data_IF_420640105788
#
_entry.id   IF_420640105788
#
_cell.length_a   1.000
_cell.length_b   1.000
_cell.length_c   1.000
_cell.angle_alpha   90.00
_cell.angle_beta   90.00
_cell.angle_gamma   90.00
#
_symmetry.space_group_name_H-M   'P 1'
#
loop_
_entity.id
_entity.type
_entity.pdbx_description
1 polymer ?
#
# COMPACT_ATOMS: atom_id res chain seq x y z
N UNK A 1 -7.99 -11.68 5.81
CA UNK A 1 -9.09 -11.35 4.57
C UNK A 1 -10.42 -12.02 5.06
N UNK A 2 -10.51 -13.57 4.92
CA UNK A 2 -11.60 -14.41 4.92
C UNK A 2 -12.49 -14.09 6.15
N UNK A 3 -11.92 -13.84 7.32
CA UNK A 3 -12.46 -13.76 8.17
C UNK A 3 -13.13 -12.58 8.86
N UNK A 4 -13.03 -11.36 7.67
CA UNK A 4 -13.38 -10.12 7.81
C UNK A 4 -14.84 -9.99 6.77
N UNK A 5 -15.20 -11.42 6.26
CA UNK A 5 -16.35 -11.24 5.37
C UNK A 5 -17.29 -10.97 5.91
N UNK A 6 -18.30 -9.76 5.48
CA UNK A 6 -19.73 -9.45 6.26
C UNK A 6 -19.32 -8.18 7.20
N UNK A 7 -18.04 -7.78 7.17
CA UNK A 7 -17.69 -6.64 7.64
C UNK A 7 -18.79 -5.43 7.04
N UNK A 8 -19.48 -4.76 7.76
CA UNK A 8 -19.94 -2.94 7.48
C UNK A 8 -19.23 -1.96 7.91
N UNK A 9 -19.16 -1.27 7.25
CA UNK A 9 -18.84 0.03 8.10
C UNK A 9 -19.69 0.77 8.73
N UNK A 10 -19.61 1.72 10.02
CA UNK A 10 -20.40 2.76 11.06
C UNK A 10 -20.42 3.50 9.81
N UNK A 11 -21.66 4.42 10.70
CA UNK A 11 -21.76 5.85 9.89
C UNK A 11 -20.75 6.22 9.54
N UNK A 12 -20.89 7.15 8.23
CA UNK A 12 -19.87 8.59 7.95
C UNK A 12 -18.80 7.56 7.36
N UNK A 13 -18.74 6.00 6.53
CA UNK A 13 -17.59 5.24 6.42
C UNK A 13 -16.22 4.88 7.07
N UNK A 14 -17.07 5.28 8.75
CA UNK A 14 -16.29 4.86 9.44
C UNK A 14 -15.11 2.88 9.45
N UNK A 15 -14.13 2.91 9.30
CA UNK A 15 -13.71 1.36 9.69
C UNK A 15 -12.74 1.01 10.50
N UNK A 16 -12.51 -0.14 10.74
CA UNK A 16 -10.97 -0.15 11.18
C UNK A 16 -10.11 0.21 10.58
N UNK A 17 -9.95 -0.60 9.10
CA UNK A 17 -9.71 -0.42 7.80
C UNK A 17 -8.74 1.03 7.72
N UNK A 18 -9.64 1.88 7.53
CA UNK A 18 -9.31 3.46 7.40
C UNK A 18 -9.03 3.75 8.31
N UNK A 19 -9.24 3.35 9.80
CA UNK A 19 -8.35 4.32 11.33
C UNK A 19 -6.76 3.77 11.13
N UNK A 20 -6.97 2.37 10.85
CA UNK A 20 -5.65 1.57 10.99
C UNK A 20 -4.76 2.09 9.84
N UNK A 21 -5.50 2.70 8.50
CA UNK A 21 -4.59 3.26 7.30
C UNK A 21 -4.00 4.59 7.82
N UNK A 22 -5.12 5.29 8.30
CA UNK A 22 -4.94 7.15 9.07
C UNK A 22 -3.74 6.51 9.73
N UNK A 23 -3.90 5.90 10.49
CA UNK A 23 -2.80 5.88 12.20
C UNK A 23 -1.64 5.47 11.63
N UNK A 24 -1.37 4.56 10.28
CA UNK A 24 -0.22 4.40 9.69
C UNK A 24 0.48 5.53 8.67
N UNK A 25 -0.30 5.92 7.80
CA UNK A 25 0.64 7.35 7.25
C UNK A 25 0.50 8.74 8.27
N UNK A 26 0.04 8.75 9.18
CA UNK A 26 -0.16 9.98 9.82
C UNK A 26 -1.03 10.56 9.37
N UNK A 27 -2.44 10.24 8.53
CA UNK A 27 -2.82 11.30 8.09
C UNK A 27 -4.56 11.06 8.33
N UNK A 28 -5.48 11.66 9.23
CA UNK A 28 -7.05 11.53 9.69
C UNK A 28 -7.80 11.34 8.46
N UNK A 29 -7.79 12.17 7.16
CA UNK A 29 -8.22 12.09 5.84
C UNK A 29 -8.32 10.76 5.67
N UNK A 30 -8.37 9.59 5.95
CA UNK A 30 -8.50 8.26 5.12
C UNK A 30 -9.38 7.67 6.79
N UNK A 31 -9.71 8.23 7.92
CA UNK A 31 -10.23 7.58 8.63
C UNK A 31 -11.67 7.33 8.17
N UNK A 32 -12.50 8.11 7.34
CA UNK A 32 -13.81 8.52 6.77
C UNK A 32 -13.73 8.33 5.22
N UNK A 33 -12.60 7.68 4.80
CA UNK A 33 -12.78 7.56 3.07
C UNK A 33 -13.15 5.95 3.02
N UNK A 34 -13.42 5.86 1.29
CA UNK A 34 -13.57 4.80 0.63
C UNK A 34 -12.40 4.38 0.68
N UNK A 35 -13.08 2.66 1.48
CA UNK A 35 -11.95 1.94 2.14
C UNK A 35 -11.57 0.22 1.34
N UNK A 36 -11.84 0.74 0.02
CA UNK A 36 -11.57 -0.48 -1.00
C UNK A 36 -9.58 -1.03 -0.71
N UNK A 37 -9.07 -0.33 -0.69
CA UNK A 37 -7.69 -0.52 -0.84
C UNK A 37 -7.03 -0.36 0.19
N UNK A 38 -7.65 -0.05 1.45
CA UNK A 38 -6.97 0.49 2.40
C UNK A 38 -7.12 -0.69 3.11
N UNK A 39 -8.27 -1.33 2.49
CA UNK A 39 -8.56 -3.25 3.43
C UNK A 39 -7.69 -3.89 2.83
N UNK A 40 -7.19 -3.65 1.65
CA UNK A 40 -6.04 -4.80 1.27
C UNK A 40 -4.51 -4.01 1.38
N UNK A 41 -4.10 -2.87 1.88
CA UNK A 41 -3.14 -2.81 2.93
C UNK A 41 -3.44 -3.16 3.84
N UNK A 42 -4.20 -3.12 4.64
CA UNK A 42 -4.01 -3.66 6.37
C UNK A 42 -4.29 -5.28 6.11
N UNK A 43 -4.81 -6.16 5.38
CA UNK A 43 -4.71 -7.63 4.82
C UNK A 43 -2.87 -7.96 4.49
N UNK A 44 -2.80 -7.34 3.34
CA UNK A 44 -1.27 -7.43 3.20
C UNK A 44 -0.51 -7.23 4.10
N UNK A 45 -0.43 -6.32 4.84
CA UNK A 45 0.22 -5.80 5.95
C UNK A 45 -0.09 -6.92 7.15
N UNK A 46 -1.27 -7.51 7.05
CA UNK A 46 -1.35 -8.56 8.15
C UNK A 46 -0.61 -9.87 8.27
N UNK A 47 -0.64 -9.77 6.40
CA UNK A 47 -0.06 -11.56 5.93
C UNK A 47 1.68 -11.28 5.87
N UNK A 48 2.03 -10.06 6.35
CA UNK A 48 3.27 -10.10 5.93
C UNK A 48 3.97 -10.20 4.40
N UNK A 49 2.87 -9.15 3.25
CA UNK A 49 3.03 -8.94 2.53
C UNK A 49 2.85 -7.78 1.46
N UNK A 50 3.20 -6.57 2.79
CA UNK A 50 3.12 -5.42 2.08
C UNK A 50 4.22 -4.94 0.94
N UNK A 51 5.46 -5.51 0.71
CA UNK A 51 6.29 -5.55 -0.15
C UNK A 51 5.68 -5.97 -1.50
N UNK A 52 5.24 -6.47 -1.52
CA UNK A 52 4.68 -7.50 -2.97
C UNK A 52 2.88 -7.39 -3.70
N UNK A 53 2.38 -6.14 -1.96
CA UNK A 53 1.06 -5.67 -2.94
C UNK A 53 0.89 -4.16 -2.95
N UNK A 54 1.65 -3.43 -2.15
CA UNK A 54 2.07 -2.45 -1.26
C UNK A 54 0.70 -1.68 -0.38
N UNK A 55 0.93 -0.76 -0.41
CA UNK A 55 0.23 -0.04 0.67
C UNK A 55 -0.65 1.21 -0.43
N UNK A 56 -1.82 1.67 -0.30
CA UNK A 56 -2.31 2.45 -1.11
C UNK A 56 -4.04 2.39 -0.37
N UNK A 57 -4.55 3.77 -0.70
CA UNK A 57 -5.90 4.18 -0.43
C UNK A 57 -6.32 4.80 -1.62
N UNK A 58 -5.70 4.95 -3.06
CA UNK A 58 -6.26 5.35 -4.16
C UNK A 58 -5.66 4.40 -5.15
N UNK A 59 -6.91 4.19 -6.18
CA UNK A 59 -7.33 2.78 -6.96
C UNK A 59 -5.83 3.21 -8.10
N UNK A 60 -5.86 4.39 -8.70
CA UNK A 60 -5.63 4.76 -9.74
C UNK A 60 -3.58 4.38 -9.58
N UNK A 61 -3.65 5.13 -8.57
CA UNK A 61 -1.99 5.11 -7.85
C UNK A 61 -1.42 3.53 -7.56
N UNK A 62 -2.37 2.55 -7.17
CA UNK A 62 -1.90 1.23 -7.20
C UNK A 62 -1.65 0.07 -8.66
N UNK A 63 -2.64 1.03 -9.30
CA UNK A 63 -2.80 0.42 -10.56
C UNK A 63 -1.28 0.61 -11.08
N UNK A 64 -0.75 2.20 -11.02
CA UNK A 64 0.41 2.51 -11.64
C UNK A 64 1.58 1.61 -11.33
N UNK A 65 1.46 1.75 -10.11
CA UNK A 65 3.03 1.21 -9.02
C UNK A 65 2.97 -0.05 -9.89
N UNK A 66 1.84 -1.62 -9.89
CA UNK A 66 1.67 -2.89 -10.70
C UNK A 66 2.53 -2.63 -11.94
N UNK A 67 1.72 -1.53 -12.24
CA UNK A 67 2.76 -1.42 -13.80
C UNK A 67 4.21 -0.51 -14.01
N UNK A 68 4.38 -0.19 -13.23
CA UNK A 68 6.05 0.14 -12.75
C UNK A 68 6.41 -0.93 -12.28
N UNK A 69 6.21 -2.12 -11.95
CA UNK A 69 6.78 -3.18 -10.99
C UNK A 69 6.68 -4.46 -12.61
N UNK A 70 6.42 -3.97 -13.30
CA UNK A 70 5.89 -4.96 -14.38
C UNK A 70 5.64 -5.74 -14.14
N UNK A 71 4.78 -5.78 -13.41
CA UNK A 71 3.52 -6.47 -12.34
C UNK A 71 1.94 -6.85 -12.83
N UNK A 72 2.19 -6.10 -14.01
CA UNK A 72 0.46 -5.81 -14.74
C UNK A 72 -0.04 -6.56 -15.67
N UNK A 73 -1.09 -7.20 -15.50
CA UNK A 73 -1.59 -7.95 -16.44
C UNK A 73 -2.74 -7.94 -16.74
N UNK A 74 -3.62 -8.57 -18.11
CA UNK A 74 -4.61 -8.45 -18.85
C UNK A 74 -6.08 -9.84 -18.17
N UNK A 75 -4.72 -10.93 -17.96
CA UNK A 75 -5.75 -12.14 -17.17
C UNK A 75 -5.51 -11.95 -16.16
N UNK A 76 -6.86 -12.79 -15.37
CA UNK A 76 -7.28 -13.01 -14.06
C UNK A 76 -6.23 -14.20 -13.79
N UNK A 77 -6.18 -14.33 -12.81
CA UNK A 77 -5.73 -15.73 -11.82
C UNK A 77 -6.07 -15.39 -10.32
N UNK A 78 -5.91 -16.76 -9.59
CA UNK A 78 -6.25 -16.52 -8.05
C UNK A 78 -5.45 -15.75 -7.07
N UNK A 79 -5.30 -14.69 -6.34
CA UNK A 79 -4.31 -13.88 -5.81
C UNK A 79 -4.22 -12.70 -6.17
N UNK A 80 -4.31 -12.38 -7.72
CA UNK A 80 -4.28 -10.96 -8.56
C UNK A 80 -5.56 -9.99 -7.88
N UNK A 81 -5.00 -8.72 -7.25
CA UNK A 81 -5.65 -7.72 -7.45
C UNK A 81 -6.28 -7.40 -8.81
N UNK A 82 -7.86 -6.91 -9.04
CA UNK A 82 -8.47 -6.66 -9.56
C UNK A 82 -9.03 -5.59 -9.53
N UNK A 83 -8.44 -4.15 -11.24
CA UNK A 83 -9.16 -3.50 -10.81
C UNK A 83 -10.36 -3.02 -12.11
N UNK A 84 -10.93 -2.02 -11.61
CA UNK A 84 -12.50 -1.85 -12.02
C UNK A 84 -12.57 -0.83 -12.34
N UNK A 85 -13.11 -0.11 -13.75
CA UNK A 85 -13.65 1.21 -14.12
C UNK A 85 -15.15 0.87 -14.24
N UNK A 86 -15.92 1.41 -13.64
CA UNK A 86 -17.77 1.12 -14.00
C UNK A 86 -18.26 1.86 -15.05
N UNK A 87 -17.54 2.89 -15.71
CA UNK A 87 -17.51 3.55 -17.02
C UNK A 87 -17.43 2.83 -18.22
N UNK A 88 -16.59 1.75 -17.32
CA UNK A 88 -16.17 0.93 -18.54
C UNK A 88 -14.76 1.31 -19.50
N UNK A 89 -14.49 1.89 -18.90
CA UNK A 89 -13.00 2.67 -19.64
C UNK A 89 -11.81 1.70 -19.04
N UNK A 90 -10.89 2.13 -20.33
CA UNK A 90 -9.39 0.61 -19.87
C UNK A 90 -8.09 1.40 -19.24
N UNK A 91 -8.10 2.77 -19.22
CA UNK A 91 -7.08 3.68 -18.63
C UNK A 91 -7.28 3.20 -17.26
N UNK A 92 -5.53 3.23 -16.89
CA UNK A 92 -5.63 2.86 -15.23
C UNK A 92 -6.04 4.37 -14.21
N UNK A 93 -5.43 5.62 -15.05
CA UNK A 93 -6.54 6.56 -14.64
C UNK A 93 -8.17 6.58 -14.13
N UNK A 94 -9.06 5.81 -14.50
CA UNK A 94 -10.20 5.71 -14.82
C UNK A 94 -10.59 4.90 -13.66
N UNK A 95 -9.78 4.17 -13.24
CA UNK A 95 -10.06 3.30 -11.72
C UNK A 95 -10.67 3.54 -10.78
N UNK A 96 -11.86 2.81 -10.48
CA UNK A 96 -13.22 3.48 -9.34
C UNK A 96 -12.59 2.04 -8.49
N UNK A 97 -12.37 1.46 -8.67
CA UNK A 97 -12.38 0.48 -7.48
C UNK A 97 -11.15 -0.81 -7.39
N UNK A 98 -10.92 -1.78 -6.64
CA UNK A 98 -10.43 -2.86 -6.41
C UNK A 98 -10.82 -3.80 -5.66
N UNK A 99 -10.31 -5.28 -5.75
CA UNK A 99 -10.79 -5.72 -5.09
C UNK A 99 -9.48 -7.81 -5.32
N UNK A 100 -9.85 -8.60 -4.91
CA UNK A 100 -9.03 -9.66 -4.75
C UNK A 100 -9.57 -10.92 -5.43
N UNK A 101 -8.83 -11.39 -7.02
CA UNK A 101 -9.73 -12.62 -7.22
C UNK A 101 -9.21 -14.10 -6.26
N UNK A 102 -10.40 -14.57 -5.86
CA UNK A 102 -10.32 -15.77 -5.12
C UNK A 102 -10.26 -16.84 -5.76
N UNK A 103 -10.97 -17.02 -7.06
CA UNK A 103 -10.88 -17.45 -8.13
C UNK A 103 -11.72 -17.50 -9.72
N UNK A 104 -11.05 -18.54 -10.56
CA UNK A 104 -11.43 -17.79 -11.68
C UNK A 104 -12.28 -19.20 -12.27
N UNK A 105 -13.56 -18.91 -13.31
CA UNK A 105 -14.75 -19.43 -13.71
C UNK A 105 -15.13 -19.52 -15.09
N UNK A 106 -14.47 -19.74 -16.23
CA UNK A 106 -14.59 -19.74 -17.61
C UNK A 106 -14.59 -17.74 -17.82
N UNK A 107 -15.41 -17.58 -17.80
CA UNK A 107 -15.07 -15.59 -18.07
C UNK A 107 -15.84 -14.92 -16.96
N UNK A 108 -16.06 -15.27 -15.71
CA UNK A 108 -16.30 -15.10 -14.64
C UNK A 108 -15.13 -14.84 -13.49
N UNK A 109 -15.10 -13.94 -12.97
CA UNK A 109 -13.87 -14.20 -11.51
C UNK A 109 -14.69 -14.15 -10.54
N UNK A 110 -14.26 -14.66 -9.22
CA UNK A 110 -14.98 -14.89 -8.16
C UNK A 110 -14.20 -13.92 -7.07
N UNK A 111 -14.55 -12.58 -6.44
CA UNK A 111 -13.69 -12.03 -5.91
C UNK A 111 -13.99 -11.80 -4.55
N UNK A 112 -12.53 -11.30 -3.65
CA UNK A 112 -13.18 -10.71 -1.76
C UNK A 112 -12.92 -9.08 -2.68
N UNK A 113 -13.66 -8.06 -1.81
CA UNK A 113 -14.45 -6.73 -2.18
C UNK A 113 -14.43 -6.42 -1.01
N UNK A 114 -13.61 -5.35 -0.84
CA UNK A 114 -14.40 -4.09 0.38
C UNK A 114 -14.86 -3.01 0.01
N UNK A 115 -15.81 -2.34 0.57
CA UNK A 115 -16.61 -1.09 0.13
C UNK A 115 -17.33 -1.66 -0.78
N UNK A 116 -17.73 -2.47 -1.19
CA UNK A 116 -18.80 -2.90 -2.31
C UNK A 116 -20.03 -2.50 -2.01
N UNK A 117 -20.79 -2.60 -2.99
CA UNK A 117 -22.44 -2.33 -2.61
C UNK A 117 -22.40 -0.82 -1.63
N UNK A 118 -21.67 0.22 -1.55
CA UNK A 118 -21.17 1.43 -0.92
C UNK A 118 -20.43 0.59 0.56
N UNK A 119 -20.70 0.11 1.11
CA UNK A 119 -20.35 -0.15 3.12
C UNK A 119 -20.28 -1.21 3.07
N UNK A 120 -19.79 -2.45 2.17
CA UNK A 120 -19.96 -3.90 2.96
C UNK A 120 -18.26 -4.46 2.33
N UNK A 121 -17.60 -5.35 3.25
CA UNK A 121 -16.54 -6.53 2.82
C UNK A 121 -17.61 -7.88 2.36
N UNK A 122 -17.44 -8.15 1.55
CA UNK A 122 -17.72 -9.68 0.93
C UNK A 122 -17.37 -10.45 -0.61
N UNK A 123 -17.69 -11.75 -1.29
CA UNK A 123 -17.71 -11.84 -2.11
C UNK A 123 -18.94 -11.52 -3.28
N UNK A 124 -18.21 -11.24 -4.27
CA UNK A 124 -18.64 -10.60 -5.67
C UNK A 124 -18.45 -12.19 -6.54
N UNK A 125 -19.33 -12.24 -7.28
CA UNK A 125 -19.05 -12.79 -8.69
C UNK A 125 -19.16 -11.47 -10.04
N UNK A 126 -18.04 -11.45 -10.73
CA UNK A 126 -18.06 -10.40 -11.98
C UNK A 126 -17.56 -10.98 -12.94
N UNK A 127 -18.82 -10.40 -14.20
CA UNK A 127 -17.86 -9.88 -15.27
C UNK A 127 -17.29 -9.08 -15.56
N UNK A 128 -16.03 -9.66 -16.42
CA UNK A 128 -14.84 -9.52 -16.62
C UNK A 128 -14.86 -7.77 -18.05
N UNK A 129 -16.04 -7.22 -18.28
CA UNK A 129 -16.35 -6.57 -19.12
C UNK A 129 -15.29 -4.56 -18.46
N UNK A 130 -15.96 -4.40 -17.42
CA UNK A 130 -15.61 -3.17 -16.83
C UNK A 130 -14.31 -3.40 -15.61
N UNK A 131 -13.60 -4.59 -16.38
CA UNK A 131 -12.06 -4.71 -15.33
C UNK A 131 -11.18 -3.96 -16.26
N UNK A 132 -9.97 -3.03 -15.77
CA UNK A 132 -9.00 -2.51 -16.65
C UNK A 132 -7.89 -3.15 -16.27
N UNK A 133 -7.74 -3.78 -15.73
CA UNK A 133 -6.80 -4.75 -15.46
C UNK A 133 -6.49 -5.56 -14.18
N UNK A 134 -4.98 -6.13 -14.06
CA UNK A 134 -5.21 -7.19 -13.13
C UNK A 134 -3.03 -6.33 -12.09
N UNK A 135 -2.95 -6.43 -11.21
CA UNK A 135 -1.66 -6.37 -10.50
C UNK A 135 -1.38 -7.96 -9.58
N UNK A 136 -0.49 -7.73 -9.90
CA UNK A 136 0.01 -9.28 -10.20
C UNK A 136 1.17 -9.45 -8.20
N UNK A 137 1.00 -9.40 -7.38
CA UNK A 137 1.70 -9.62 -6.72
C UNK A 137 2.71 -10.78 -6.21
N UNK A 138 2.80 -11.93 -6.74
CA UNK A 138 3.42 -12.69 -7.67
C UNK A 138 4.62 -12.73 -8.15
N UNK A 139 4.25 -11.42 -9.46
CA UNK A 139 5.55 -10.91 -9.89
C UNK A 139 6.33 -9.66 -9.38
N UNK A 140 5.88 -8.64 -8.77
CA UNK A 140 6.68 -8.07 -7.75
C UNK A 140 7.18 -9.20 -6.86
N UNK A 141 7.09 -10.37 -5.94
CA UNK A 141 7.90 -10.74 -5.38
C UNK A 141 9.23 -11.41 -6.12
N UNK A 142 8.92 -11.83 -7.03
CA UNK A 142 9.72 -12.91 -8.29
C UNK A 142 10.39 -11.79 -8.78
N UNK A 143 10.40 -10.58 -9.05
CA UNK A 143 10.95 -9.09 -9.64
C UNK A 143 12.05 -9.06 -8.34
N UNK A 144 11.63 -8.98 -6.93
CA UNK A 144 12.42 -8.43 -5.75
C UNK A 144 13.69 -9.78 -5.70
N UNK A 145 13.42 -10.77 -5.52
CA UNK A 145 14.01 -11.80 -5.74
C UNK A 145 15.20 -11.92 -6.36
N UNK A 146 14.54 -12.05 -8.13
CA UNK A 146 16.07 -11.72 -8.61
C UNK A 146 16.77 -10.18 -8.89
N UNK A 147 16.52 -9.50 -8.04
CA UNK A 147 17.07 -8.19 -7.77
C UNK A 147 18.01 -8.24 -6.66
N UNK A 148 17.41 -9.41 -5.39
CA UNK A 148 18.52 -9.78 -4.48
C UNK A 148 19.16 -10.59 -4.74
N UNK A 149 19.34 -11.60 -5.81
CA UNK A 149 19.99 -12.12 -6.82
C UNK A 149 21.07 -11.62 -7.41
N UNK A 150 20.40 -11.03 -8.07
CA UNK A 150 21.59 -10.13 -8.64
C UNK A 150 22.59 -9.62 -7.83
N UNK A 151 21.96 -8.60 -6.96
CA UNK A 151 23.25 -7.82 -5.96
C UNK A 151 23.77 -8.53 -5.16
N UNK A 152 23.33 -10.12 -4.53
CA UNK A 152 24.15 -10.86 -4.09
C UNK A 152 25.35 -11.20 -4.86
N UNK A 153 24.84 -11.63 -6.29
CA UNK A 153 26.48 -11.91 -6.96
C UNK A 153 27.45 -10.80 -8.01
N UNK A 154 26.80 -9.41 -7.44
CA UNK A 154 27.62 -8.13 -7.39
C UNK A 154 28.65 -7.78 -6.16
N UNK A 155 28.54 -8.30 -4.79
CA UNK A 155 29.03 -8.11 -4.14
C UNK A 155 30.69 -8.39 -4.17
N UNK A 156 31.69 -7.76 -4.45
CA UNK A 156 32.36 -8.42 -4.55
C UNK A 156 33.49 -9.42 -3.72
N UNK A 157 33.89 -10.45 -3.90
CA UNK A 157 34.21 -11.56 -2.89
C UNK A 157 35.09 -10.38 -2.09
N UNK A 158 35.25 -10.09 -1.25
CA UNK A 158 36.43 -9.25 -0.08
C UNK A 158 36.82 -10.47 0.50
N UNK A 159 38.36 -10.21 -0.75
CA UNK A 159 39.42 -11.22 -0.20
C UNK A 159 39.32 -11.45 1.20
N UNK A 160 39.83 -12.53 2.23
CA UNK A 160 40.62 -12.81 3.34
C UNK A 160 41.63 -12.13 3.74
N UNK A 161 41.39 -10.94 4.43
CA UNK A 161 42.72 -10.42 4.71
C UNK A 161 44.11 -11.22 4.42
N UNK A 162 44.95 -11.02 3.56
CA UNK A 162 45.99 -11.69 2.80
C UNK A 162 46.80 -11.39 4.19
N UNK A 163 47.26 -12.52 4.87
CA UNK A 163 48.53 -12.36 6.11
C UNK A 163 49.72 -12.06 5.72
N UNK A 164 49.55 -10.81 6.14
CA UNK A 164 51.19 -10.26 5.52
C UNK A 164 52.36 -11.06 5.77
N UNK A 165 52.42 -12.10 5.38
CA UNK A 165 54.09 -12.88 5.23
C UNK A 165 55.30 -11.67 5.43
N UNK A 166 54.99 -11.16 6.28
CA UNK A 166 56.47 -10.08 6.46
C UNK A 166 57.67 -10.57 6.60
N UNK A 167 58.15 -10.23 5.34
CA UNK A 167 59.44 -10.64 5.17
C UNK A 167 59.94 -8.95 4.50
N UNK A 168 59.75 -7.86 5.64
CA UNK A 168 60.22 -6.66 5.18
C UNK A 168 61.82 -6.91 4.99
N UNK A 169 62.86 -6.19 4.09
CA UNK A 169 63.72 -6.34 4.20
C UNK A 169 64.43 -5.15 5.08
N UNK A 170 65.49 -5.35 6.09
CA UNK A 170 65.73 -4.44 7.28
C UNK A 170 66.31 -3.23 6.46
N UNK A 171 66.46 -2.88 5.46
CA UNK A 171 66.47 -1.60 4.44
C UNK A 171 65.78 -0.61 4.35
N UNK A 172 63.99 -1.34 4.12
CA UNK A 172 62.99 -0.47 3.26
C UNK A 172 62.01 0.58 4.70
N UNK A 173 62.90 0.38 5.88
CA UNK A 173 62.44 1.05 6.93
C UNK A 173 62.59 2.27 7.11
N UNK A 174 64.26 2.61 6.59
CA UNK A 174 65.02 3.55 7.07
C UNK A 174 64.90 4.83 5.56
N UNK A 175 64.06 4.49 4.67
CA UNK A 175 63.92 5.33 3.34
C UNK A 175 62.54 5.93 3.54
N UNK A 176 61.58 5.88 4.67
CA UNK A 176 60.94 6.15 4.65
C UNK A 176 60.19 7.64 5.51
N UNK A 177 59.70 8.47 4.71
CA UNK A 177 59.22 9.85 5.35
C UNK A 177 59.14 9.49 6.93
N UNK A 178 58.45 8.85 7.45
CA UNK A 178 58.33 9.04 9.37
C UNK A 178 59.31 8.78 9.96
N UNK A 179 60.13 7.99 9.39
CA UNK A 179 61.56 7.43 9.58
C UNK A 179 62.52 8.46 10.07
N UNK A 180 62.74 9.11 8.68
CA UNK A 180 64.00 10.10 8.53
C UNK A 180 63.18 11.35 9.71
N UNK A 181 61.73 11.82 9.72
CA UNK A 181 61.13 12.35 11.25
C UNK A 181 61.57 12.36 12.23
N UNK A 182 61.25 10.83 12.99
CA UNK A 182 61.62 10.16 13.76
C UNK A 182 63.23 10.79 14.03
N UNK A 183 64.31 10.62 13.32
CA UNK A 183 65.48 11.08 13.57
C UNK A 183 66.06 12.24 13.74
N UNK A 184 65.10 12.68 13.00
CA UNK A 184 65.80 14.88 13.19
C UNK A 184 64.87 15.17 14.40
N UNK A 185 63.97 14.55 15.29
CA UNK A 185 63.53 15.08 16.29
C UNK A 185 63.98 13.91 17.34
N UNK A 186 64.50 12.80 17.28
CA UNK A 186 65.95 12.20 18.14
C UNK A 186 66.98 13.03 18.80
N UNK A 187 67.55 13.53 17.34
CA UNK A 187 68.57 14.08 17.03
C UNK A 187 68.78 15.87 18.14
N UNK A 188 67.37 16.62 17.82
CA UNK A 188 66.87 17.20 18.26
C UNK A 188 66.77 17.35 19.60
N UNK A 189 66.00 16.54 20.56
CA UNK A 189 65.44 16.10 21.41
C UNK A 189 67.24 15.92 22.72
N UNK A 190 67.92 15.40 21.68
CA UNK A 190 68.99 14.73 22.24
C UNK A 190 70.32 15.81 22.30
N UNK A 191 70.05 16.72 21.32
CA UNK A 191 70.80 18.22 21.76
C UNK A 191 70.31 19.58 22.82
N UNK A 192 69.37 18.88 22.54
CA UNK A 192 68.48 19.77 23.99
C UNK A 192 68.54 19.45 25.20
N UNK A 193 68.17 17.94 25.43
CA UNK A 193 68.75 17.59 26.70
C UNK A 193 70.19 17.51 27.42
N UNK A 194 70.97 17.96 26.18
CA UNK A 194 72.48 18.45 27.03
C UNK A 194 72.45 19.79 27.29
N UNK A 195 71.48 20.33 27.38
CA UNK A 195 71.51 22.09 27.30
C UNK A 195 70.59 22.36 28.40
N UNK A 196 69.95 21.25 29.24
CA UNK A 196 68.75 22.19 30.26
C UNK A 196 68.86 21.58 31.24
N UNK A 197 70.21 21.34 31.92
CA UNK A 197 70.43 20.49 33.19
C UNK A 197 70.07 21.38 34.41
N UNK A 198 68.76 21.62 35.19
CA UNK A 198 69.04 22.30 36.95
C UNK A 198 67.55 22.02 37.22
N UNK A 199 66.66 21.56 38.13
CA UNK A 199 65.85 21.96 39.33
C UNK A 199 64.27 21.77 38.79
N UNK A 200 63.36 22.08 39.64
CA UNK A 200 63.27 20.79 41.00
C UNK A 200 61.98 21.37 41.35
N UNK A 201 61.09 19.99 42.18
CA UNK A 201 59.92 20.16 43.14
C UNK A 201 58.80 20.98 42.49
N UNK A 202 57.41 20.54 43.17
CA UNK A 202 56.67 19.69 43.67
C UNK A 202 55.43 19.90 44.35
N UNK A 203 54.38 19.04 44.68
CA UNK A 203 53.04 18.43 45.47
C UNK A 203 51.87 19.22 45.06
N UNK A 204 50.71 18.90 44.77
CA UNK A 204 50.01 18.48 46.11
C UNK A 204 48.40 17.38 45.56
N UNK A 205 48.15 16.77 46.66
CA UNK A 205 46.75 16.24 46.71
C UNK A 205 46.00 16.95 46.15
N UNK A 206 44.37 16.01 46.18
CA UNK A 206 43.12 15.39 47.21
C UNK A 206 42.21 15.36 46.31
N UNK A 207 41.54 13.57 46.21
CA UNK A 207 40.13 12.88 47.08
C UNK A 207 39.05 13.48 46.51
N UNK A 208 38.10 12.73 46.98
CA UNK A 208 37.46 11.68 46.80
C UNK A 208 35.96 11.20 46.27
N UNK A 209 35.24 10.06 46.17
CA UNK A 209 33.73 9.78 45.45
C UNK A 209 32.79 9.72 46.48
N UNK A 210 31.93 9.42 46.28
CA UNK A 210 31.28 8.55 45.45
C UNK A 210 29.36 8.48 44.61
N UNK A 211 29.82 6.94 44.23
CA UNK A 211 28.51 6.22 43.42
C UNK A 211 27.03 6.54 43.77
N UNK A 212 25.57 6.39 42.73
CA UNK A 212 24.90 5.26 42.61
C UNK A 212 24.14 4.89 41.67
N UNK A 213 23.54 4.01 41.98
CA UNK A 213 23.08 3.24 41.01
C UNK A 213 21.47 3.06 40.83
N UNK A 214 20.76 3.03 39.74
CA UNK A 214 19.92 2.48 39.40
C UNK A 214 19.37 1.93 37.87
N UNK A 215 18.95 0.25 37.64
CA UNK A 215 18.09 -0.44 37.14
C UNK A 215 17.76 0.43 35.23
N UNK A 216 18.23 -0.36 34.20
CA UNK A 216 17.37 -0.67 32.89
C UNK A 216 16.54 -1.60 33.05
N UNK A 217 15.89 -1.63 31.99
CA UNK A 217 16.02 -1.72 30.64
C UNK A 217 14.89 -1.50 29.80
N UNK A 218 15.31 -0.86 28.43
CA UNK A 218 14.65 -1.17 27.07
C UNK A 218 15.37 -1.18 26.17
N UNK A 219 15.59 -1.82 24.97
CA UNK A 219 15.91 -1.60 23.86
C UNK A 219 15.40 -1.02 22.40
N UNK A 220 16.07 -0.18 21.99
CA UNK A 220 15.83 0.54 20.58
C UNK A 220 14.68 0.10 19.43
N UNK A 221 13.62 0.31 19.63
CA UNK A 221 12.73 -0.39 17.98
C UNK A 221 14.22 -0.17 16.61
N UNK A 222 14.48 -1.12 15.99
CA UNK A 222 15.06 -1.63 14.82
C UNK A 222 14.74 -0.80 13.59
N UNK A 223 15.33 -0.38 13.03
CA UNK A 223 15.16 0.75 11.73
C UNK A 223 13.89 0.73 11.07
N UNK A 224 12.79 1.24 10.55
CA UNK A 224 11.72 1.34 9.83
C UNK A 224 12.10 1.37 8.63
N UNK A 225 12.13 0.59 7.62
CA UNK A 225 12.66 0.95 6.32
C UNK A 225 11.26 1.99 5.79
N UNK A 226 11.33 2.96 5.18
CA UNK A 226 10.42 3.69 4.68
C UNK A 226 9.61 3.10 3.62
N UNK A 227 8.28 2.66 3.92
CA UNK A 227 7.11 1.99 2.95
C UNK A 227 7.22 3.18 1.64
N UNK A 228 7.58 2.97 0.23
CA UNK A 228 7.00 3.92 -0.34
C UNK A 228 5.72 4.76 -0.21
N UNK A 229 5.49 6.25 0.23
CA UNK A 229 4.77 7.16 0.08
C UNK A 229 4.03 6.91 -1.15
N UNK A 230 2.69 7.15 -1.34
CA UNK A 230 2.36 7.27 -2.60
C UNK A 230 2.91 8.88 -3.29
N UNK A 231 3.60 8.90 -4.08
CA UNK A 231 4.04 10.38 -4.37
C UNK A 231 3.36 11.31 -5.59
N UNK A 232 1.93 10.46 -5.38
CA UNK A 232 0.98 10.79 -7.00
C UNK A 232 0.07 11.43 -5.66
N UNK A 233 -0.14 11.25 -4.14
CA UNK A 233 -1.25 11.92 -3.33
C UNK A 233 -1.05 13.36 -3.81
N UNK A 234 -2.42 14.18 -4.26
CA UNK A 234 -1.92 15.62 -4.18
C UNK A 234 -2.51 16.40 -2.67
N UNK A 235 -1.50 17.44 -2.75
CA UNK A 235 -1.92 18.22 -1.45
C UNK A 235 -2.95 18.92 -0.85
N UNK A 236 -3.53 19.12 0.05
CA UNK A 236 -5.25 19.62 0.25
C UNK A 236 -4.98 20.95 -0.09
N UNK A 237 -6.11 21.62 -1.15
CA UNK A 237 -6.48 22.39 -1.92
C UNK A 237 -6.70 23.75 -0.86
N UNK A 238 -5.51 24.20 -0.32
CA UNK A 238 -5.66 25.79 0.11
C UNK A 238 -5.91 27.07 -0.39
N UNK A 239 -7.04 27.32 -0.90
CA UNK A 239 -6.95 28.90 -1.71
C UNK A 239 -8.39 29.13 -2.09
N UNK A 240 -9.58 29.43 -1.30
CA UNK A 240 -10.37 30.21 -1.44
C UNK A 240 -10.19 31.47 -2.36
N UNK A 241 -10.33 31.95 -3.51
CA UNK A 241 -10.27 33.76 -3.52
C UNK A 241 -11.70 34.30 -3.08
N UNK A 242 -11.72 35.52 -2.35
CA UNK A 242 -12.43 36.18 -2.18
C UNK A 242 -13.37 36.82 -2.73
N UNK A 243 -15.26 36.59 -2.80
CA UNK A 243 -16.28 37.26 -3.02
C UNK A 243 -16.32 38.74 -3.68
N UNK A 244 -16.26 39.29 -4.76
CA UNK A 244 -16.49 40.92 -4.91
C UNK A 244 -18.01 41.34 -4.31
N UNK A 245 -17.90 42.35 -3.77
CA UNK A 245 -19.25 43.07 -2.89
C UNK A 245 -19.74 44.16 -3.48
N UNK A 246 -21.40 43.58 -4.02
CA UNK A 246 -22.46 44.73 -4.07
C UNK A 246 -22.07 46.01 -5.36
N UNK A 247 -23.41 45.54 -6.04
CA UNK A 247 -24.04 46.43 -6.59
C UNK A 247 -25.85 46.78 -6.10
N UNK A 248 -26.37 47.57 -5.79
CA UNK A 248 -27.55 48.15 -5.51
C UNK A 248 -28.26 47.79 -7.43
N UNK A 249 -29.47 47.46 -7.21
CA UNK A 249 -30.59 47.37 -7.06
C UNK A 249 -31.74 46.67 -7.86
N UNK A 250 -32.66 46.45 -8.09
CA UNK A 250 -33.88 46.87 -6.95
C UNK A 250 -35.32 45.63 -7.07
N UNK A 251 -36.75 46.18 -6.34
CA UNK A 251 -37.38 45.04 -6.42
C UNK A 251 -38.63 44.76 -7.55
N UNK A 252 -39.48 43.96 -7.69
CA UNK A 252 -40.62 43.96 -7.57
C UNK A 252 -41.44 42.39 -6.39
N UNK A 253 -42.43 42.24 -6.12
CA UNK A 253 -43.18 41.26 -5.55
C UNK A 253 -44.38 40.94 -5.82
N UNK A 254 -44.81 39.78 -6.14
CA UNK A 254 -46.25 39.27 -5.83
C UNK A 254 -46.57 38.15 -5.62
N UNK A 255 -46.91 37.06 -4.94
CA UNK A 255 -47.04 35.43 -4.98
C UNK A 255 -49.02 35.48 -4.78
N UNK A 256 -49.40 34.82 -5.59
CA UNK A 256 -50.84 34.09 -5.51
C UNK A 256 -51.20 32.58 -6.02
N UNK A 257 -51.77 31.35 -4.67
CA UNK A 257 -52.78 30.19 -5.31
C UNK A 257 -53.95 30.95 -4.84
N UNK A 258 -54.71 30.48 -5.49
CA UNK A 258 -54.95 28.55 -5.12
C UNK A 258 -55.78 28.09 -6.15
N UNK A 259 -55.95 27.02 -6.20
CA UNK A 259 -57.17 25.95 -7.09
C UNK A 259 -58.23 26.02 -6.18
N UNK A 260 -59.24 24.80 -6.34
CA UNK A 260 -59.32 24.24 -7.74
C UNK A 260 -61.04 23.84 -8.39
N UNK A 261 -61.46 23.14 -9.22
CA UNK A 261 -62.76 23.23 -9.71
C UNK A 261 -62.88 21.57 -10.26
N UNK A 262 -63.52 21.01 -10.10
CA UNK A 262 -63.93 19.65 -10.41
C UNK A 262 -65.02 19.67 -11.64
N UNK A 263 -64.83 18.84 -12.80
CA UNK A 263 -66.71 17.93 -13.14
C UNK A 263 -66.01 16.64 -13.88
N UNK A 264 -67.16 15.58 -13.53
CA UNK A 264 -67.42 14.50 -13.90
C UNK A 264 -69.16 13.98 -14.22
N UNK A 265 -69.42 12.95 -14.48
CA UNK A 265 -69.51 11.88 -15.73
C UNK A 265 -69.92 11.32 -16.51
N UNK A 266 -70.28 10.25 -17.43
CA UNK A 266 -71.08 9.53 -17.78
C UNK A 266 -70.85 8.66 -18.83
N UNK A 267 -71.09 7.23 -19.47
CA UNK A 267 -71.84 6.32 -18.71
C UNK A 267 -71.51 4.77 -19.28
N UNK A 268 -71.63 4.02 -18.51
CA UNK A 268 -72.10 2.74 -19.06
C UNK A 268 -71.09 1.85 -20.00
N UNK A 269 -71.13 0.58 -19.50
CA UNK A 269 -70.35 -0.84 -20.17
C UNK A 269 -72.13 -1.76 -20.38
N UNK A 270 -71.93 -3.07 -20.97
CA UNK A 270 -71.52 -4.24 -20.63
C UNK A 270 -70.83 -5.47 -21.87
N UNK A 271 -70.31 -6.47 -20.59
CA UNK A 271 -69.50 -7.23 -21.27
C UNK A 271 -70.32 -8.58 -22.01
N UNK A 272 -70.23 -9.56 -22.41
CA UNK A 272 -70.55 -10.89 -22.78
C UNK A 272 -69.42 -11.54 -22.38
N UNK A 273 -69.73 -12.63 -21.36
CA UNK A 273 -69.05 -13.61 -20.98
C UNK A 273 -68.71 -15.10 -21.56
N UNK A 274 -67.98 -15.72 -21.58
CA UNK A 274 -67.68 -17.33 -22.35
C UNK A 274 -66.89 -17.63 -21.35
N UNK A 275 -66.78 -19.24 -21.06
CA UNK A 275 -65.56 -20.33 -20.68
C UNK A 275 -65.95 -21.46 -20.48
N UNK A 276 -65.43 -22.89 -20.38
CA UNK A 276 -63.44 -22.53 -20.27
C UNK A 276 -63.25 -23.85 -21.11
N UNK A 277 -62.44 -23.63 -21.81
CA UNK A 277 -61.39 -25.22 -22.61
C UNK A 277 -60.55 -25.67 -22.30
N UNK A 278 -59.90 -27.24 -21.91
CA UNK A 278 -59.38 -27.41 -20.86
C UNK A 278 -57.46 -28.22 -22.27
N UNK A 279 -56.84 -28.09 -21.23
CA UNK A 279 -55.18 -27.98 -21.56
C UNK A 279 -54.94 -29.52 -22.83
N UNK A 280 -54.02 -29.42 -23.41
CA UNK A 280 -53.29 -30.76 -23.70
C UNK A 280 -51.88 -31.06 -22.69
N UNK A 281 -51.38 -32.51 -22.52
CA UNK A 281 -50.60 -32.84 -22.12
C UNK A 281 -49.02 -32.26 -21.46
N UNK A 282 -48.19 -33.16 -20.87
CA UNK A 282 -47.11 -32.96 -20.68
C UNK A 282 -46.02 -34.09 -21.84
N UNK A 283 -44.92 -33.66 -22.08
CA UNK A 283 -44.16 -34.83 -22.67
C UNK A 283 -43.43 -35.27 -21.24
N UNK A 284 -43.49 -36.18 -21.64
CA UNK A 284 -42.39 -36.95 -20.65
C UNK A 284 -40.81 -36.95 -20.32
N UNK A 285 -40.09 -36.75 -19.63
CA UNK A 285 -38.98 -37.04 -19.34
C UNK A 285 -37.97 -38.36 -20.20
N UNK A 286 -37.20 -38.36 -21.30
CA UNK A 286 -36.13 -39.41 -21.16
C UNK A 286 -35.34 -40.39 -19.95
N UNK A 287 -35.29 -40.92 -19.46
CA UNK A 287 -34.70 -42.24 -18.82
C UNK A 287 -33.10 -41.75 -18.88
N UNK A 288 -31.97 -41.37 -18.28
CA UNK A 288 -30.95 -41.54 -18.04
C UNK A 288 -30.43 -42.89 -17.81
N UNK A 289 -29.64 -43.16 -19.18
CA UNK A 289 -29.14 -44.75 -18.94
C UNK A 289 -27.94 -44.55 -18.53
N UNK A 290 -26.81 -45.25 -17.49
CA UNK A 290 -25.99 -45.23 -17.25
C UNK A 290 -24.67 -46.17 -18.23
N UNK A 291 -23.30 -45.63 -17.77
CA UNK A 291 -22.34 -46.04 -18.70
C UNK A 291 -22.03 -47.71 -18.31
N UNK A 292 -21.54 -48.38 -19.19
CA UNK A 292 -20.90 -49.53 -18.91
C UNK A 292 -21.31 -50.59 -19.88
N UNK A 293 -20.32 -51.68 -20.53
CA UNK A 293 -20.81 -52.56 -22.05
C UNK A 293 -19.90 -51.26 -23.57
N UNK A 294 -18.97 -51.37 -23.94
CA UNK A 294 -18.21 -52.62 -24.42
C UNK A 294 -18.71 -52.80 -25.69
N UNK A 295 -17.55 -52.59 -27.12
CA UNK A 295 -17.88 -52.94 -28.23
C UNK A 295 -17.23 -51.75 -29.22
#
# INVERSE_FOLDING_TARGET
MRQELGYKEKSGQLTKFGQWYADRVQDTQYRDAPWCDMFLAWAANKAGLSDYVGEFAWTPSHAAWFIQQNAWSRQPEPGALVFFDWRGGKSYKGIDHVGVVERVEGKKIHTIEANVDRVWLKRKTRDTDKVVGYGLPRMVKGNLERLDEIRSTERPFVAPPRSETGQGSPLDVLGTPPALLAAMVLMTIVLSLRVTGRRRGSHRRLSWLPLRSSRGPVPPAGPRVPSPRNPLAQPPANGKPPAPANGKAAASASGKAPAPARARPRDKAPVPAGSPARAPERPTAPKRRKPYDAG
#
